data_IF_366234815441
#
_entry.id   IF_366234815441
#
_cell.length_a   1.000
_cell.length_b   1.000
_cell.length_c   1.000
_cell.angle_alpha   90.00
_cell.angle_beta   90.00
_cell.angle_gamma   90.00
#
_symmetry.space_group_name_H-M   'P 1'
#
loop_
_entity.id
_entity.type
_entity.pdbx_description
1 polymer ?
#
# COMPACT_ATOMS: atom_id res chain seq x y z
N UNK A 1 -13.17 -29.83 26.54
CA UNK A 1 -11.42 -29.98 25.81
C UNK A 1 -10.74 -29.46 27.26
N UNK A 2 -9.44 -30.29 27.50
CA UNK A 2 -8.52 -29.82 28.39
C UNK A 2 -7.72 -28.85 28.24
N UNK A 3 -7.58 -27.81 29.03
CA UNK A 3 -6.63 -26.78 28.78
C UNK A 3 -5.44 -27.11 28.97
N UNK A 4 -4.81 -27.91 29.83
CA UNK A 4 -3.33 -28.66 29.85
C UNK A 4 -3.24 -28.64 28.69
N UNK A 5 -3.65 -29.82 27.98
CA UNK A 5 -3.65 -30.13 26.62
C UNK A 5 -3.36 -29.43 25.62
N UNK A 6 -4.44 -27.74 25.64
CA UNK A 6 -3.71 -26.77 24.09
C UNK A 6 -2.52 -26.40 24.44
N UNK A 7 -2.61 -25.96 25.89
CA UNK A 7 -1.43 -25.68 26.60
C UNK A 7 0.02 -26.32 26.01
N UNK A 8 -0.27 -27.62 26.46
CA UNK A 8 1.48 -28.35 25.97
C UNK A 8 1.13 -28.50 24.23
N UNK A 9 0.50 -27.96 23.64
CA UNK A 9 0.20 -28.41 22.31
C UNK A 9 0.52 -27.04 21.72
N UNK A 10 0.54 -25.67 22.39
CA UNK A 10 1.38 -24.35 21.61
C UNK A 10 2.43 -24.47 21.95
N UNK A 11 2.43 -24.93 23.44
CA UNK A 11 4.02 -24.66 24.02
C UNK A 11 5.01 -25.94 22.83
N UNK A 12 4.73 -26.67 22.52
CA UNK A 12 5.72 -27.37 21.30
C UNK A 12 5.34 -26.83 20.39
N UNK A 13 4.69 -26.46 19.79
CA UNK A 13 4.64 -25.79 18.65
C UNK A 13 5.40 -24.79 18.28
N UNK A 14 5.14 -23.90 19.25
CA UNK A 14 6.08 -22.61 19.80
C UNK A 14 7.81 -22.96 19.47
N UNK A 15 7.57 -24.32 20.02
CA UNK A 15 9.15 -24.74 19.86
C UNK A 15 9.53 -25.46 18.78
N UNK A 16 9.06 -25.51 18.19
CA UNK A 16 9.34 -26.48 16.87
C UNK A 16 9.32 -25.50 15.25
N UNK A 17 8.41 -24.73 15.54
CA UNK A 17 8.23 -23.58 14.74
C UNK A 17 9.02 -23.18 14.91
N UNK A 18 10.11 -22.57 13.89
CA UNK A 18 10.72 -21.37 13.54
C UNK A 18 10.77 -20.51 14.15
N UNK A 19 11.16 -19.65 14.85
CA UNK A 19 10.40 -18.10 15.19
C UNK A 19 11.84 -17.01 14.03
N UNK A 20 10.94 -17.62 12.94
CA UNK A 20 11.62 -16.88 11.81
C UNK A 20 10.74 -15.53 12.03
N UNK A 21 11.49 -14.58 12.43
CA UNK A 21 11.91 -13.38 12.25
C UNK A 21 11.87 -13.30 10.58
N UNK A 22 10.68 -13.83 9.53
CA UNK A 22 10.82 -13.41 8.19
C UNK A 22 11.58 -12.06 8.40
N UNK A 23 12.70 -12.04 8.18
CA UNK A 23 13.26 -11.15 7.36
C UNK A 23 12.27 -10.24 6.34
N UNK A 24 12.58 -9.13 5.88
CA UNK A 24 11.90 -8.10 5.26
C UNK A 24 11.75 -8.27 3.62
N UNK A 25 12.26 -9.89 3.64
CA UNK A 25 12.30 -10.06 1.93
C UNK A 25 10.90 -10.06 1.46
N UNK A 26 9.49 -9.45 2.33
CA UNK A 26 8.82 -9.34 1.71
C UNK A 26 7.98 -7.50 1.58
N UNK A 27 8.85 -6.85 2.02
CA UNK A 27 8.27 -5.40 1.68
C UNK A 27 7.92 -5.34 0.16
N UNK A 28 6.35 -5.18 0.14
CA UNK A 28 6.41 -5.02 -1.68
C UNK A 28 6.86 -3.93 -1.59
N UNK A 29 7.48 -4.18 -2.87
CA UNK A 29 7.76 -2.33 -3.47
C UNK A 29 6.81 -1.51 -3.88
N UNK A 30 6.72 -0.21 -2.96
CA UNK A 30 5.82 0.43 -3.28
C UNK A 30 5.63 0.87 -5.12
N UNK A 31 3.93 0.34 -5.48
CA UNK A 31 3.82 0.54 -6.33
C UNK A 31 4.44 1.37 -7.53
N UNK A 32 4.97 1.59 -9.05
CA UNK A 32 5.30 2.91 -9.30
C UNK A 32 4.21 3.79 -9.55
N UNK A 33 2.61 3.25 -9.36
CA UNK A 33 1.66 3.96 -9.47
C UNK A 33 1.33 4.65 -7.94
N UNK A 34 1.78 4.39 -6.76
CA UNK A 34 1.51 5.16 -5.90
C UNK A 34 2.53 5.70 -5.62
N UNK A 35 4.05 5.61 -5.87
CA UNK A 35 4.98 6.35 -5.65
C UNK A 35 4.84 7.92 -6.66
N UNK A 36 4.06 7.75 -8.08
CA UNK A 36 3.55 8.75 -8.54
C UNK A 36 2.70 9.67 -8.04
N UNK A 37 1.50 9.10 -7.74
CA UNK A 37 0.45 9.72 -6.83
C UNK A 37 0.84 10.40 -5.67
N UNK A 38 2.10 10.03 -4.66
CA UNK A 38 2.74 10.47 -3.73
C UNK A 38 3.63 11.92 -4.32
N UNK A 39 4.29 11.81 -5.58
CA UNK A 39 5.16 12.96 -5.88
C UNK A 39 3.81 14.15 -6.22
N UNK A 40 2.96 13.64 -6.62
CA UNK A 40 1.73 14.71 -6.99
C UNK A 40 0.95 15.27 -5.70
N UNK A 41 0.77 14.65 -5.23
CA UNK A 41 0.36 15.06 -3.69
C UNK A 41 1.35 15.91 -3.12
N UNK A 42 2.96 15.31 -3.19
CA UNK A 42 3.63 16.04 -2.65
C UNK A 42 3.66 17.88 -3.29
N UNK A 43 3.73 17.94 -4.31
CA UNK A 43 3.72 18.81 -5.37
C UNK A 43 2.77 20.00 -4.99
N UNK A 44 1.45 19.34 -4.99
CA UNK A 44 0.36 20.59 -4.84
C UNK A 44 0.65 20.62 -3.34
N UNK A 45 0.93 20.22 -2.07
CA UNK A 45 1.54 20.76 -1.15
C UNK A 45 2.41 22.12 -1.13
N UNK A 46 3.58 21.67 -1.81
CA UNK A 46 4.43 22.32 -1.69
C UNK A 46 3.40 23.83 -2.94
N UNK A 47 3.26 23.58 -3.97
CA UNK A 47 2.23 24.52 -4.74
C UNK A 47 1.41 25.62 -3.61
N UNK A 48 0.68 24.90 -2.77
CA UNK A 48 -0.53 25.39 -1.73
C UNK A 48 0.31 26.43 -1.35
N UNK A 49 1.58 25.95 -0.36
CA UNK A 49 2.50 26.49 0.74
C UNK A 49 2.84 28.04 -0.17
N UNK A 50 3.31 27.39 -1.63
CA UNK A 50 3.88 28.60 -2.39
C UNK A 50 2.97 29.72 -2.19
N UNK A 51 1.68 29.77 -2.95
CA UNK A 51 0.72 31.01 -3.17
C UNK A 51 0.59 31.70 -1.79
N UNK A 52 0.65 30.49 -0.75
CA UNK A 52 -0.03 30.96 0.47
C UNK A 52 0.74 31.70 0.90
N UNK A 53 2.55 31.76 0.73
CA UNK A 53 3.15 32.92 1.14
C UNK A 53 3.55 33.60 0.01
N UNK A 54 3.09 33.88 -1.28
CA UNK A 54 2.95 35.24 -1.83
C UNK A 54 1.67 35.85 -1.14
N UNK A 55 0.51 35.12 -0.91
CA UNK A 55 -0.59 35.93 -0.30
C UNK A 55 -0.46 37.07 0.96
N UNK A 56 0.63 36.43 1.76
CA UNK A 56 0.98 36.79 3.27
C UNK A 56 2.44 38.07 2.64
N UNK A 57 2.74 37.73 1.82
CA UNK A 57 3.94 38.87 1.44
C UNK A 57 3.57 39.10 0.03
N UNK A 58 2.59 40.06 -0.56
CA UNK A 58 2.54 40.33 -1.82
C UNK A 58 3.71 41.12 -2.20
N UNK A 59 4.57 41.90 -1.44
CA UNK A 59 5.63 43.30 -1.83
C UNK A 59 6.39 42.22 -2.64
N UNK A 60 6.98 40.96 -2.23
CA UNK A 60 7.79 40.01 -2.71
C UNK A 60 7.37 39.24 -3.91
N UNK A 61 6.33 39.80 -4.72
CA UNK A 61 5.80 39.07 -6.18
C UNK A 61 6.92 39.81 -7.50
N UNK A 62 7.25 38.69 -8.33
CA UNK A 62 7.99 39.44 -9.00
C UNK A 62 7.94 38.37 -10.30
N UNK A 63 8.28 39.40 -11.54
CA UNK A 63 8.16 38.35 -12.75
C UNK A 63 8.48 36.48 -12.61
N UNK A 64 9.43 36.27 -11.72
CA UNK A 64 9.76 35.59 -11.55
C UNK A 64 8.65 34.03 -11.29
N UNK A 65 8.00 34.76 -10.07
CA UNK A 65 6.76 34.05 -9.89
C UNK A 65 5.72 33.49 -10.49
N UNK A 66 5.29 34.45 -11.78
CA UNK A 66 4.60 34.24 -13.11
C UNK A 66 5.27 32.94 -13.71
N UNK A 67 6.53 33.39 -13.84
CA UNK A 67 7.28 32.11 -15.18
C UNK A 67 7.45 30.79 -13.92
N UNK A 68 7.35 30.45 -12.73
CA UNK A 68 7.14 29.65 -11.93
C UNK A 68 5.55 28.76 -11.94
N UNK A 69 4.88 29.78 -11.88
CA UNK A 69 3.19 29.63 -11.84
C UNK A 69 2.86 29.02 -13.20
N UNK A 70 3.25 29.63 -14.32
CA UNK A 70 3.50 29.24 -15.78
C UNK A 70 3.77 27.57 -16.26
N UNK A 71 4.58 27.20 -15.38
CA UNK A 71 5.18 25.48 -14.95
C UNK A 71 4.33 24.90 -14.34
N UNK A 72 3.95 25.70 -12.93
CA UNK A 72 2.99 24.62 -12.36
C UNK A 72 1.72 24.32 -12.77
N UNK A 73 1.21 25.44 -13.85
CA UNK A 73 0.08 25.29 -14.30
C UNK A 73 -0.34 23.82 -14.93
N UNK A 74 0.99 24.06 -16.22
CA UNK A 74 1.22 22.89 -17.38
C UNK A 74 1.10 21.73 -16.29
N UNK A 75 1.90 21.80 -15.04
CA UNK A 75 1.87 20.36 -14.39
C UNK A 75 0.83 20.43 -13.48
N UNK A 76 0.12 21.01 -13.32
CA UNK A 76 -1.31 20.95 -12.27
C UNK A 76 -2.17 20.40 -13.46
N UNK A 77 -2.68 20.91 -14.58
CA UNK A 77 -3.92 20.72 -15.51
C UNK A 77 -3.17 19.20 -15.92
N UNK A 78 -2.20 18.48 -16.15
CA UNK A 78 -1.67 17.22 -16.16
C UNK A 78 -1.81 16.50 -15.28
N UNK A 79 -1.80 16.49 -13.91
CA UNK A 79 -3.00 16.10 -12.71
C UNK A 79 -4.04 16.03 -12.86
N UNK A 80 -5.05 17.18 -13.29
CA UNK A 80 -6.49 17.06 -13.28
C UNK A 80 -7.04 16.60 -14.20
N UNK A 81 -6.18 16.29 -15.01
CA UNK A 81 -6.42 15.05 -16.30
C UNK A 81 -6.14 13.55 -16.01
N UNK A 82 -4.97 13.26 -15.82
CA UNK A 82 -5.09 12.12 -14.91
C UNK A 82 -5.91 11.57 -13.96
N UNK A 83 -6.46 12.36 -13.24
CA UNK A 83 -7.07 11.77 -11.90
C UNK A 83 -8.37 12.95 -12.19
N UNK A 84 -9.05 12.68 -13.14
CA UNK A 84 -10.42 13.14 -13.39
C UNK A 84 -11.28 12.60 -13.01
N UNK A 85 -11.17 11.52 -12.64
CA UNK A 85 -12.61 10.24 -12.56
C UNK A 85 -12.64 10.47 -11.15
N UNK A 86 -11.48 11.16 -10.01
CA UNK A 86 -11.35 11.13 -8.53
C UNK A 86 -12.21 12.57 -8.56
N UNK A 87 -12.23 13.54 -9.39
CA UNK A 87 -12.46 15.23 -9.13
C UNK A 87 -14.10 15.20 -9.64
N UNK A 88 -14.98 15.24 -8.34
CA UNK A 88 -16.08 15.71 -8.71
C UNK A 88 -16.21 17.38 -9.19
N UNK A 89 -15.36 17.97 -9.29
CA UNK A 89 -15.32 19.73 -9.73
C UNK A 89 -13.74 20.03 -10.25
N UNK A 90 -13.91 20.15 -11.63
CA UNK A 90 -12.30 20.84 -12.35
C UNK A 90 -12.70 22.34 -12.13
N UNK A 91 -11.81 22.76 -10.91
CA UNK A 91 -11.84 24.11 -10.97
C UNK A 91 -11.14 24.88 -12.14
N UNK A 92 -11.02 26.35 -12.99
CA UNK A 92 -11.04 26.79 -13.62
C UNK A 92 -9.56 27.74 -12.56
N UNK A 93 -8.69 27.23 -13.47
CA UNK A 93 -7.38 28.03 -12.80
C UNK A 93 -6.71 29.11 -13.52
N UNK A 94 -6.41 30.25 -12.54
CA UNK A 94 -5.93 31.52 -13.59
C UNK A 94 -4.96 31.58 -14.44
N UNK A 95 -4.85 32.29 -15.70
CA UNK A 95 -3.66 31.59 -16.81
C UNK A 95 -2.36 33.04 -15.99
N UNK A 96 -2.69 33.49 -14.50
CA UNK A 96 -1.78 34.37 -14.56
C UNK A 96 -2.07 34.82 -13.38
N UNK A 97 -0.89 35.23 -12.19
CA UNK A 97 -1.16 35.39 -10.28
C UNK A 97 -1.17 36.65 -10.92
N UNK A 98 -0.77 37.75 -11.44
CA UNK A 98 -1.00 39.16 -11.34
C UNK A 98 -2.11 39.59 -11.74
N UNK A 99 -2.90 38.54 -12.26
CA UNK A 99 -4.51 39.17 -12.62
C UNK A 99 -5.39 38.68 -11.08
N UNK A 100 -5.12 37.89 -10.42
CA UNK A 100 -5.78 37.38 -9.08
C UNK A 100 -5.53 38.77 -8.08
N UNK A 101 -6.98 39.41 -8.18
CA UNK A 101 -7.61 39.64 -6.52
C UNK A 101 -7.29 39.42 -6.01
N UNK A 102 -7.58 40.40 -4.38
CA UNK A 102 -7.27 39.46 -3.15
C UNK A 102 -8.22 38.50 -2.93
N UNK A 103 -9.97 38.85 -3.54
CA UNK A 103 -10.85 38.06 -3.65
C UNK A 103 -10.41 36.76 -4.50
N UNK A 104 -9.94 36.71 -5.54
CA UNK A 104 -9.60 35.53 -6.69
C UNK A 104 -8.66 34.67 -6.17
N UNK A 105 -7.26 35.09 -5.09
CA UNK A 105 -6.24 34.60 -4.40
C UNK A 105 -7.11 33.67 -3.46
N UNK A 106 -8.30 33.89 -2.62
CA UNK A 106 -8.72 33.14 -1.85
C UNK A 106 -9.42 32.16 -2.54
N UNK A 107 -10.78 32.51 -3.95
CA UNK A 107 -10.83 31.40 -4.55
C UNK A 107 -9.92 29.93 -5.17
N UNK A 108 -8.80 30.53 -5.30
CA UNK A 108 -7.58 30.22 -6.03
C UNK A 108 -6.91 28.92 -4.67
N UNK A 109 -6.52 29.06 -3.94
CA UNK A 109 -6.49 28.85 -2.30
C UNK A 109 -7.46 27.71 -1.98
N UNK A 110 -8.68 28.16 -2.15
CA UNK A 110 -9.97 27.24 -1.69
C UNK A 110 -9.91 26.23 -2.92
N UNK A 111 -9.75 26.37 -3.91
CA UNK A 111 -9.75 25.63 -5.07
C UNK A 111 -8.87 24.10 -5.39
N UNK A 112 -7.32 24.77 -5.17
CA UNK A 112 -6.45 24.24 -4.70
C UNK A 112 -6.22 23.30 -3.11
N UNK A 113 -6.77 24.01 -2.20
CA UNK A 113 -7.07 22.97 -0.94
C UNK A 113 -8.29 21.35 -1.17
N UNK A 114 -8.80 22.18 -2.21
CA UNK A 114 -10.23 21.27 -2.29
C UNK A 114 -9.58 20.04 -3.24
N UNK A 115 -9.22 20.50 -4.15
CA UNK A 115 -7.71 19.46 -4.93
C UNK A 115 -7.27 18.63 -4.20
N UNK A 116 -6.52 19.24 -3.13
CA UNK A 116 -5.43 18.59 -2.42
C UNK A 116 -6.44 17.62 -1.67
N UNK A 117 -7.38 17.82 -0.94
CA UNK A 117 -8.27 17.24 -0.05
C UNK A 117 -8.57 15.48 -0.83
N UNK A 118 -8.82 15.83 -2.04
CA UNK A 118 -9.44 15.26 -2.65
C UNK A 118 -8.37 14.04 -3.43
N UNK A 119 -7.27 14.15 -3.76
CA UNK A 119 -5.93 13.91 -4.02
C UNK A 119 -5.53 12.77 -3.07
N UNK A 120 -5.79 13.49 -1.62
CA UNK A 120 -5.45 13.13 -0.83
C UNK A 120 -5.84 11.67 -0.22
N UNK A 121 -7.45 12.28 -0.23
CA UNK A 121 -8.37 10.93 -0.38
C UNK A 121 -8.31 9.72 -1.00
N UNK A 122 -7.83 10.17 -2.32
CA UNK A 122 -7.45 9.01 -3.58
C UNK A 122 -6.06 8.64 -3.00
N UNK A 123 -5.15 9.08 -2.50
CA UNK A 123 -3.95 8.41 -2.16
C UNK A 123 -3.98 7.41 -1.03
N UNK A 124 -4.86 8.15 0.25
CA UNK A 124 -4.98 6.73 1.68
C UNK A 124 -5.77 6.31 1.29
N UNK A 125 -6.59 6.36 -0.10
CA UNK A 125 -7.50 4.59 -0.69
C UNK A 125 -7.15 3.62 -1.32
N UNK A 126 -5.71 4.38 -2.05
CA UNK A 126 -4.93 3.53 -2.88
C UNK A 126 -3.66 2.51 -1.79
N UNK A 127 -3.16 3.25 -1.09
CA UNK A 127 -2.45 3.08 0.07
C UNK A 127 -2.57 2.00 0.86
N UNK A 128 -4.17 1.85 1.22
CA UNK A 128 -5.18 1.03 1.70
C UNK A 128 -5.33 -0.79 1.11
N UNK A 129 -5.44 0.08 0.26
CA UNK A 129 -5.86 -1.04 -1.28
C UNK A 129 -4.70 -1.90 -1.30
N UNK A 130 -3.20 -1.50 -1.40
CA UNK A 130 -1.99 -1.73 -1.32
C UNK A 130 -2.19 -2.94 -0.19
N UNK A 131 -2.20 -2.16 1.12
CA UNK A 131 -1.90 -2.85 2.67
C UNK A 131 -2.98 -3.82 2.27
N UNK A 132 -4.30 -3.93 1.54
CA UNK A 132 -5.24 -5.28 2.48
C UNK A 132 -4.37 -6.21 1.05
N UNK A 133 -4.23 -5.85 0.13
CA UNK A 133 -3.57 -6.61 -1.10
C UNK A 133 -1.97 -7.46 -0.97
N UNK A 134 -1.41 -6.60 0.16
CA UNK A 134 -0.24 -7.85 0.45
C UNK A 134 -0.55 -7.88 1.83
N UNK A 135 -1.52 -7.31 2.67
CA UNK A 135 -1.78 -8.77 4.06
C UNK A 135 -2.45 -10.15 3.38
N UNK A 136 -3.54 -9.67 2.45
CA UNK A 136 -3.99 -11.24 1.59
C UNK A 136 -3.03 -11.98 1.19
N UNK A 137 -2.28 -11.52 0.29
CA UNK A 137 -1.24 -12.11 -0.08
C UNK A 137 0.10 -13.16 0.76
N UNK A 138 0.36 -12.68 1.81
CA UNK A 138 0.84 -12.97 2.83
C UNK A 138 0.19 -13.85 3.54
N UNK A 139 -0.86 -14.19 3.77
CA UNK A 139 -2.06 -15.39 4.44
C UNK A 139 -2.34 -16.44 3.18
N UNK A 140 -2.75 -15.71 1.66
CA UNK A 140 -2.57 -16.83 1.03
C UNK A 140 -1.58 -17.59 1.11
N UNK A 141 0.35 -17.35 1.10
CA UNK A 141 1.51 -17.63 0.94
C UNK A 141 1.60 -18.99 2.10
N UNK A 142 0.98 -18.23 3.29
CA UNK A 142 1.18 -18.93 4.47
C UNK A 142 0.19 -19.98 4.68
N UNK A 143 -0.83 -19.92 3.92
CA UNK A 143 -1.87 -20.82 4.14
C UNK A 143 -1.49 -21.87 2.91
N UNK A 144 -0.28 -21.76 1.86
CA UNK A 144 -0.03 -22.81 0.75
C UNK A 144 1.22 -23.54 1.48
N UNK A 145 1.61 -23.20 2.18
CA UNK A 145 3.32 -23.58 2.79
C UNK A 145 2.77 -24.41 4.22
N UNK A 146 1.77 -24.15 5.05
CA UNK A 146 0.67 -24.76 5.63
C UNK A 146 0.49 -26.06 5.36
N UNK A 147 -0.51 -25.83 3.86
CA UNK A 147 -0.83 -27.04 3.17
C UNK A 147 0.11 -27.91 2.56
N UNK A 148 1.31 -27.35 2.53
CA UNK A 148 2.29 -28.14 1.80
C UNK A 148 3.44 -28.88 2.96
N UNK A 149 3.00 -28.55 4.05
CA UNK A 149 3.99 -29.09 4.59
C UNK A 149 3.41 -30.02 5.35
N UNK A 150 1.60 -30.46 5.56
CA UNK A 150 0.92 -30.97 6.04
C UNK A 150 0.74 -32.14 5.39
N UNK A 151 0.70 -31.69 3.71
CA UNK A 151 0.99 -32.51 2.71
C UNK A 151 1.93 -33.83 2.80
N UNK A 152 3.38 -32.82 3.14
CA UNK A 152 4.47 -33.62 3.02
C UNK A 152 4.77 -34.23 4.63
N UNK A 153 4.19 -34.15 5.40
CA UNK A 153 3.83 -34.78 6.81
C UNK A 153 3.14 -35.45 6.69
N UNK A 154 2.11 -36.12 5.63
CA UNK A 154 0.77 -37.03 5.91
C UNK A 154 1.73 -37.84 5.00
N UNK A 155 2.24 -37.77 3.58
CA UNK A 155 3.08 -38.31 3.01
C UNK A 155 4.12 -38.99 3.51
N UNK A 156 4.86 -38.62 4.02
CA UNK A 156 6.05 -38.75 4.68
C UNK A 156 5.80 -40.03 6.02
N UNK A 157 4.75 -40.17 6.52
CA UNK A 157 4.29 -40.73 7.32
C UNK A 157 3.27 -42.08 6.84
N UNK A 158 2.62 -41.92 6.19
CA UNK A 158 2.55 -42.90 5.13
C UNK A 158 3.33 -43.97 4.32
N UNK A 159 3.91 -43.43 3.67
CA UNK A 159 5.30 -44.29 3.22
C UNK A 159 5.52 -44.89 4.54
N UNK A 160 6.22 -44.10 5.75
CA UNK A 160 6.69 -45.36 7.04
C UNK A 160 5.55 -45.93 7.05
N UNK A 161 4.36 -46.25 7.26
CA UNK A 161 3.81 -47.29 7.87
C UNK A 161 3.03 -48.10 6.68
N UNK A 162 3.22 -47.97 5.53
CA UNK A 162 3.43 -48.72 3.96
C UNK A 162 4.85 -49.82 4.72
N UNK A 163 5.99 -49.26 4.97
CA UNK A 163 7.02 -50.03 4.81
C UNK A 163 7.17 -50.60 6.15
N UNK A 164 6.36 -50.58 7.43
CA UNK A 164 6.22 -51.53 8.68
C UNK A 164 4.89 -51.95 8.74
N UNK A 165 3.91 -51.95 7.61
CA UNK A 165 2.75 -52.76 7.16
C UNK A 165 2.99 -54.37 6.51
N UNK A 166 4.02 -53.49 5.57
CA UNK A 166 4.71 -54.85 4.87
C UNK A 166 5.67 -55.65 5.64
N UNK A 167 6.56 -54.88 6.05
CA UNK A 167 8.07 -55.69 7.25
C UNK A 167 6.86 -56.38 7.86
N UNK A 168 5.89 -56.19 9.04
CA UNK A 168 4.88 -57.11 9.57
C UNK A 168 4.21 -57.99 9.25
N UNK A 169 3.83 -57.63 7.93
CA UNK A 169 3.14 -59.17 6.96
C UNK A 169 4.31 -60.41 6.66
N UNK A 170 5.33 -59.45 6.23
CA UNK A 170 6.76 -60.39 5.77
C UNK A 170 7.49 -61.14 7.22
N UNK A 171 6.93 -60.60 8.35
CA UNK A 171 7.59 -61.35 9.79
C UNK A 171 6.50 -62.12 10.38
N UNK A 172 5.21 -62.01 9.84
CA UNK A 172 4.12 -62.81 10.10
C UNK A 172 4.12 -64.04 9.46
N UNK A 173 4.34 -64.91 9.08
CA UNK A 173 4.92 -65.99 8.39
C UNK A 173 3.79 -66.63 8.52
N UNK A 174 2.23 -66.68 8.13
CA UNK A 174 1.52 -67.29 8.20
C UNK A 174 1.09 -68.29 6.60
N UNK A 175 1.50 -69.83 7.03
CA UNK A 175 1.72 -70.41 5.94
C UNK A 175 0.42 -70.91 5.28
N UNK A 176 0.20 -70.99 4.38
CA UNK A 176 -1.45 -71.40 4.08
C UNK A 176 -1.13 -72.84 3.91
#
# INVERSE_FOLDING_TARGET
MCEHLQSRILKAANAILPSATVGNNYTPKVPKKLEILTQHYWFLNCLLHSICLLCKYPLTYSAAHEHKWSTHLIRLQNILHLYKKVFTFIPTLPLSLSSCLQDDFKSLLDSLSNISKSLRGFHLLQEKEFQDSSIRARLDDRNNNFETDLSSFIKSVLSRSHYHITLDRVFLGLPI
#
